data_IF_077665429843
#
_entry.id   IF_077665429843
#
_cell.length_a   1.000
_cell.length_b   1.000
_cell.length_c   1.000
_cell.angle_alpha   90.00
_cell.angle_beta   90.00
_cell.angle_gamma   90.00
#
_symmetry.space_group_name_H-M   'P 1'
#
loop_
_entity.id
_entity.type
_entity.pdbx_description
1 polymer ?
#
# COMPACT_ATOMS: atom_id res chain seq x y z
N UNK A 1 3.88 -7.75 14.48
CA UNK A 1 3.26 -6.68 13.74
C UNK A 1 3.23 -5.93 14.18
N UNK A 2 3.51 -4.74 13.64
CA UNK A 2 4.41 -3.08 13.30
C UNK A 2 2.85 -2.49 14.34
N UNK A 3 3.33 -1.98 15.60
CA UNK A 3 2.59 -1.30 16.19
C UNK A 3 2.12 -0.28 15.76
N UNK A 4 1.22 0.40 15.46
CA UNK A 4 0.57 1.31 14.46
C UNK A 4 1.29 2.75 15.14
N UNK A 5 2.00 3.53 14.34
CA UNK A 5 2.46 4.72 15.54
C UNK A 5 1.13 5.45 15.55
N UNK A 6 1.65 6.23 16.75
CA UNK A 6 0.41 6.83 17.72
C UNK A 6 0.44 8.33 16.36
N UNK A 7 1.52 9.03 16.08
CA UNK A 7 1.45 9.73 15.45
C UNK A 7 0.72 9.63 13.83
N UNK A 8 1.00 8.73 13.47
CA UNK A 8 0.34 8.14 12.25
C UNK A 8 -1.31 8.14 12.12
N UNK A 9 -1.75 7.61 13.57
CA UNK A 9 -3.53 7.04 13.74
C UNK A 9 -3.85 8.34 14.39
N UNK A 10 -3.48 9.30 14.64
CA UNK A 10 -3.35 10.86 14.69
C UNK A 10 -4.08 11.85 13.85
N UNK A 11 -3.39 11.41 12.41
CA UNK A 11 -3.29 11.85 10.79
C UNK A 11 -4.47 11.01 10.58
N UNK A 12 -5.07 9.94 10.92
CA UNK A 12 -5.76 8.93 9.87
C UNK A 12 -5.25 8.66 9.46
N UNK A 13 -3.71 7.81 9.44
CA UNK A 13 -3.11 7.22 8.83
C UNK A 13 -2.23 5.99 9.06
N UNK A 14 -3.39 5.33 10.10
CA UNK A 14 -2.88 3.99 11.02
C UNK A 14 -2.69 2.74 9.54
N UNK A 15 -3.52 2.63 8.29
CA UNK A 15 -3.44 1.92 7.82
C UNK A 15 -1.78 1.97 6.84
N UNK A 16 -1.06 3.31 6.66
CA UNK A 16 0.17 3.15 5.89
C UNK A 16 0.68 2.08 6.59
N UNK A 17 1.17 2.47 8.86
CA UNK A 17 1.93 1.98 8.96
C UNK A 17 1.35 -0.04 9.38
N UNK A 18 0.63 -0.73 8.47
CA UNK A 18 -0.40 -1.84 8.68
C UNK A 18 0.66 -2.34 7.06
N UNK A 19 0.59 -1.72 6.05
CA UNK A 19 1.27 -2.28 4.78
C UNK A 19 3.02 -1.82 4.84
N UNK A 20 3.33 -1.51 6.34
CA UNK A 20 4.83 -1.17 6.96
C UNK A 20 5.41 -2.31 6.90
N UNK A 21 6.99 -2.74 6.21
CA UNK A 21 7.61 -3.92 6.44
C UNK A 21 8.35 -3.68 8.20
N UNK A 22 8.73 -2.59 7.93
CA UNK A 22 9.83 -1.76 8.70
C UNK A 22 9.29 -2.61 10.43
N UNK A 23 10.24 -2.87 11.11
CA UNK A 23 10.33 -3.57 12.70
C UNK A 23 10.08 -2.28 13.35
N UNK A 24 9.07 -3.06 14.06
CA UNK A 24 8.69 -2.45 15.57
C UNK A 24 9.85 -1.68 16.42
N UNK A 25 10.46 -1.38 16.02
CA UNK A 25 11.41 -0.40 17.14
C UNK A 25 11.06 0.93 17.14
N UNK A 26 10.75 1.42 18.48
CA UNK A 26 10.50 2.46 18.88
C UNK A 26 11.53 4.02 18.23
N UNK A 27 11.39 4.63 17.50
CA UNK A 27 12.42 5.91 16.95
C UNK A 27 13.26 5.61 16.18
N UNK A 28 12.80 4.30 15.29
CA UNK A 28 13.59 4.32 13.75
C UNK A 28 13.39 4.93 12.79
N UNK A 29 14.70 5.54 11.98
CA UNK A 29 14.42 6.29 11.17
C UNK A 29 13.61 6.32 10.06
N UNK A 30 13.46 5.45 9.54
CA UNK A 30 12.35 4.85 8.47
C UNK A 30 10.71 5.64 8.91
N UNK A 31 10.69 4.93 10.08
CA UNK A 31 9.25 5.47 10.53
C UNK A 31 8.92 7.06 11.13
N UNK A 32 10.27 8.09 11.29
CA UNK A 32 10.71 8.99 11.08
C UNK A 32 10.41 9.76 10.02
N UNK A 33 10.89 9.30 9.21
CA UNK A 33 10.35 10.10 7.18
C UNK A 33 9.55 10.13 6.81
N UNK A 34 8.58 8.58 7.38
CA UNK A 34 7.03 8.51 6.66
C UNK A 34 6.20 9.27 7.74
N UNK A 35 6.38 9.86 8.90
CA UNK A 35 5.75 10.62 9.80
C UNK A 35 5.91 12.11 9.03
N UNK A 36 7.23 12.10 8.55
CA UNK A 36 7.30 13.64 8.76
C UNK A 36 7.14 13.94 7.14
N UNK A 37 7.04 13.42 6.39
CA UNK A 37 6.77 13.35 4.83
C UNK A 37 5.00 13.53 4.52
N UNK A 38 4.24 12.16 5.68
CA UNK A 38 3.01 12.57 5.74
C UNK A 38 1.78 13.94 6.17
N UNK A 39 2.51 14.37 7.48
CA UNK A 39 2.91 15.58 7.79
C UNK A 39 2.98 16.45 7.07
N UNK A 40 3.96 16.82 6.36
CA UNK A 40 4.06 18.37 5.06
C UNK A 40 2.81 17.50 4.27
N UNK A 41 2.40 16.74 3.77
CA UNK A 41 1.21 16.32 2.60
C UNK A 41 -0.05 16.97 3.57
N UNK A 42 -0.11 16.81 4.52
CA UNK A 42 -1.17 17.52 5.23
C UNK A 42 -1.54 18.56 5.76
N UNK A 43 -0.11 19.47 6.01
CA UNK A 43 -0.27 20.90 6.22
C UNK A 43 -0.55 21.60 5.04
N UNK A 44 -0.13 20.93 4.00
CA UNK A 44 -0.26 21.36 2.48
C UNK A 44 -1.82 21.77 1.91
N UNK A 45 -2.56 20.03 2.34
CA UNK A 45 -3.72 20.13 2.29
C UNK A 45 -4.44 21.37 3.26
N UNK A 46 -4.26 21.62 4.68
CA UNK A 46 -4.79 22.15 5.51
C UNK A 46 -4.55 23.72 5.41
N UNK A 47 -3.42 24.31 4.51
CA UNK A 47 -3.09 25.46 4.17
C UNK A 47 -4.18 25.94 2.84
N UNK A 48 -5.02 25.03 2.39
CA UNK A 48 -6.03 25.35 1.20
C UNK A 48 -5.55 25.03 0.29
N UNK A 49 -4.15 24.66 -0.03
CA UNK A 49 -3.67 24.21 -1.90
C UNK A 49 -4.53 23.39 -2.45
N UNK A 50 -5.24 24.25 -3.69
CA UNK A 50 -6.62 23.31 -4.39
C UNK A 50 -6.17 22.83 -5.80
N UNK A 51 -4.82 22.68 -6.16
CA UNK A 51 -4.55 22.07 -7.49
C UNK A 51 -5.04 20.77 -7.63
N UNK A 52 -5.38 19.82 -8.76
CA UNK A 52 -5.34 18.84 -9.14
C UNK A 52 -4.87 17.46 -8.68
N UNK A 53 -2.96 17.57 -8.16
CA UNK A 53 -2.83 16.69 -7.62
C UNK A 53 -3.33 16.57 -6.26
N UNK A 54 -3.68 18.08 -5.87
CA UNK A 54 -3.99 18.35 -4.05
C UNK A 54 -5.35 18.09 -3.63
N UNK A 55 -6.49 17.72 -4.80
CA UNK A 55 -7.83 17.31 -4.72
C UNK A 55 -7.15 15.63 -4.63
N UNK A 56 -6.68 15.14 -5.44
CA UNK A 56 -6.53 13.70 -5.49
C UNK A 56 -5.89 13.37 -4.41
N UNK A 57 -4.65 14.00 -3.50
CA UNK A 57 -4.20 13.71 -2.25
C UNK A 57 -5.21 13.92 -1.27
N UNK A 58 -6.25 14.50 -1.23
CA UNK A 58 -7.35 15.04 0.20
C UNK A 58 -8.35 13.70 -0.32
N UNK A 59 -8.71 13.09 -1.62
CA UNK A 59 -9.42 11.97 -2.15
C UNK A 59 -8.74 10.47 -1.44
N UNK A 60 -7.55 10.16 -1.35
CA UNK A 60 -6.61 9.60 -0.98
C UNK A 60 -6.73 9.57 0.76
N UNK A 61 -6.56 10.64 1.33
CA UNK A 61 -6.59 10.60 2.71
C UNK A 61 -8.22 10.08 3.38
N UNK A 62 -9.15 10.75 2.51
CA UNK A 62 -10.47 10.29 3.06
C UNK A 62 -10.55 8.89 3.19
N UNK A 63 -10.09 7.97 2.15
CA UNK A 63 -10.31 6.85 1.73
C UNK A 63 -9.30 5.92 2.78
N UNK A 64 -7.98 6.40 3.02
CA UNK A 64 -7.61 5.90 4.32
C UNK A 64 -7.63 6.10 5.88
N UNK A 65 -8.49 7.00 5.86
CA UNK A 65 -8.75 7.78 7.52
C UNK A 65 -10.30 6.82 7.40
N UNK A 66 -10.97 6.46 7.10
CA UNK A 66 -11.97 5.97 6.92
C UNK A 66 -12.19 4.90 6.22
N UNK A 67 -11.41 3.60 5.93
CA UNK A 67 -11.53 2.76 5.46
C UNK A 67 -13.12 1.69 5.07
N UNK A 68 -13.29 1.78 6.04
CA UNK A 68 -14.90 1.34 6.46
C UNK A 68 -16.41 1.69 5.92
N UNK A 69 -15.71 3.59 5.35
CA UNK A 69 -17.02 4.25 4.79
C UNK A 69 -16.69 3.79 2.95
N UNK A 70 -15.59 3.15 2.96
CA UNK A 70 -15.04 2.98 1.28
C UNK A 70 -15.03 1.37 0.91
N UNK A 71 -15.46 0.66 1.85
CA UNK A 71 -15.14 -0.98 1.92
C UNK A 71 -15.96 -1.92 0.47
N UNK A 72 -16.85 -1.22 0.24
CA UNK A 72 -17.52 -1.21 -1.13
C UNK A 72 -17.28 -0.94 -2.32
N UNK A 73 -16.33 0.28 -2.61
CA UNK A 73 -16.03 0.74 -3.87
C UNK A 73 -15.51 -0.49 -4.74
N UNK A 74 -15.77 -0.17 -5.81
CA UNK A 74 -15.54 -1.64 -6.60
C UNK A 74 -13.52 -1.38 -7.34
N UNK A 75 -13.26 -0.32 -6.76
CA UNK A 75 -11.74 0.08 -6.97
C UNK A 75 -10.71 -0.06 -5.81
N UNK A 76 -11.20 0.77 -4.66
CA UNK A 76 -10.33 0.74 -3.51
C UNK A 76 -10.70 -0.26 -2.52
N UNK A 77 -12.50 -0.95 -2.46
CA UNK A 77 -12.84 -1.57 -1.64
C UNK A 77 -12.16 -2.85 -1.42
N UNK A 78 -11.25 -3.43 -2.20
CA UNK A 78 -10.88 -4.80 -1.84
C UNK A 78 -9.64 -4.44 -0.80
N UNK A 79 -8.74 -2.91 -1.13
CA UNK A 79 -7.11 -2.89 -0.91
C UNK A 79 -7.66 -2.43 0.95
N UNK A 80 -8.94 -1.71 0.94
CA UNK A 80 -9.25 -1.48 2.20
C UNK A 80 -9.77 -2.11 3.22
N UNK A 81 -10.29 -3.09 2.48
CA UNK A 81 -10.81 -4.41 3.62
C UNK A 81 -9.73 -5.66 4.35
N UNK A 82 -8.58 -5.47 3.20
CA UNK A 82 -7.47 -5.79 3.65
C UNK A 82 -6.74 -4.89 4.38
N UNK A 83 -6.24 -3.47 4.26
CA UNK A 83 -6.09 -2.64 5.25
C UNK A 83 -6.22 -2.74 6.65
N UNK A 84 -7.88 -2.44 6.44
CA UNK A 84 -8.58 -3.24 8.11
C UNK A 84 -8.71 -4.19 8.57
N UNK A 85 -8.14 -5.47 8.11
CA UNK A 85 -8.08 -6.29 8.31
C UNK A 85 -6.15 -6.75 9.02
N UNK A 86 -5.71 -5.91 8.16
CA UNK A 86 -4.52 -5.66 8.94
C UNK A 86 -3.91 -4.90 9.84
N UNK A 87 -4.98 -4.19 10.42
CA UNK A 87 -4.97 -3.13 11.36
C UNK A 87 -5.59 -4.00 12.64
N UNK A 88 -6.19 -5.44 12.49
CA UNK A 88 -6.82 -6.29 13.47
C UNK A 88 -8.48 -5.43 13.75
N UNK A 89 -8.63 -4.37 12.47
CA UNK A 89 -9.95 -3.84 12.42
C UNK A 89 -10.87 -4.69 11.84
N UNK A 90 -11.42 -5.62 12.56
CA UNK A 90 -12.47 -6.68 11.89
C UNK A 90 -13.56 -5.80 11.06
N UNK A 91 -13.87 -5.34 9.53
CA UNK A 91 -15.04 -4.98 9.06
C UNK A 91 -15.56 -6.03 9.34
N UNK A 92 -16.53 -5.59 10.00
CA UNK A 92 -18.16 -6.32 10.51
C UNK A 92 -18.43 -6.99 9.31
N UNK A 93 -18.10 -7.94 8.42
CA UNK A 93 -18.67 -7.99 7.45
C UNK A 93 -19.78 -9.18 7.07
N UNK A 94 -20.70 -9.05 8.62
CA UNK A 94 -22.08 -9.55 8.93
C UNK A 94 -22.52 -8.45 9.57
N UNK A 95 -23.97 -8.37 9.06
CA UNK A 95 -24.84 -7.69 10.26
C UNK A 95 -25.24 -8.60 10.94
N UNK A 96 -24.73 -8.43 12.85
CA UNK A 96 -25.34 -9.32 13.52
C UNK A 96 -26.41 -10.02 14.33
N UNK A 97 -26.74 -10.72 13.42
CA UNK A 97 -28.73 -10.49 13.51
C UNK A 97 -28.84 -11.09 14.81
N UNK A 98 -30.02 -11.60 15.39
CA UNK A 98 -30.10 -11.35 17.05
C UNK A 98 -30.06 -13.26 16.84
N UNK A 99 -30.48 -13.86 15.54
CA UNK A 99 -29.83 -15.88 15.52
C UNK A 99 -28.51 -15.88 16.20
N UNK A 100 -27.57 -15.04 15.55
CA UNK A 100 -26.12 -14.94 15.92
C UNK A 100 -26.00 -14.71 17.23
N UNK A 101 -26.39 -13.70 17.66
CA UNK A 101 -26.24 -13.70 19.04
C UNK A 101 -26.24 -15.03 20.17
N UNK A 102 -27.64 -15.20 19.73
CA UNK A 102 -28.23 -16.38 19.93
C UNK A 102 -27.19 -18.18 20.24
N UNK A 103 -27.10 -18.03 18.74
CA UNK A 103 -26.40 -19.02 18.77
C UNK A 103 -24.61 -18.80 19.34
N UNK A 104 -24.34 -17.55 19.81
CA UNK A 104 -23.35 -17.89 20.13
C UNK A 104 -22.90 -18.02 21.62
N UNK A 105 -24.37 -17.74 22.57
CA UNK A 105 -24.53 -18.19 23.26
C UNK A 105 -24.60 -19.31 23.58
N UNK A 106 -25.56 -20.01 22.97
CA UNK A 106 -25.82 -21.46 22.56
C UNK A 106 -24.72 -22.33 22.82
N UNK A 107 -23.83 -21.88 22.03
CA UNK A 107 -22.26 -22.01 21.91
C UNK A 107 -21.58 -21.92 23.22
N UNK A 108 -21.45 -21.25 23.69
CA UNK A 108 -20.88 -20.46 24.90
C UNK A 108 -21.60 -21.83 25.97
N UNK A 109 -22.45 -21.93 26.09
CA UNK A 109 -23.28 -22.97 27.16
C UNK A 109 -23.41 -24.09 27.18
N UNK A 110 -22.45 -24.72 25.77
CA UNK A 110 -22.32 -26.31 25.10
C UNK A 110 -20.91 -26.38 25.28
N UNK A 111 -20.02 -25.46 25.43
CA UNK A 111 -18.61 -25.20 25.63
C UNK A 111 -18.59 -26.18 26.98
N UNK A 112 -17.49 -26.56 27.17
CA UNK A 112 -17.11 -27.50 28.16
C UNK A 112 -16.19 -26.57 29.23
N UNK A 113 -16.71 -26.45 30.67
CA UNK A 113 -15.72 -24.82 31.43
C UNK A 113 -14.37 -25.11 31.76
N UNK A 114 -13.74 -26.51 31.40
CA UNK A 114 -12.80 -26.80 31.47
C UNK A 114 -11.79 -25.91 31.16
N UNK A 115 -10.79 -25.64 32.56
CA UNK A 115 -9.63 -24.63 32.55
C UNK A 115 -8.69 -24.94 31.70
N UNK A 116 -8.78 -24.58 30.36
CA UNK A 116 -7.83 -24.15 29.42
C UNK A 116 -6.45 -24.36 29.67
N UNK A 117 -6.14 -23.60 31.08
CA UNK A 117 -4.53 -23.66 31.53
C UNK A 117 -4.76 -24.88 32.38
N UNK A 118 -5.73 -25.74 33.04
CA UNK A 118 -5.27 -27.18 33.16
C UNK A 118 -4.81 -27.51 32.29
N UNK A 119 -5.64 -27.69 31.06
CA UNK A 119 -5.69 -28.66 30.19
C UNK A 119 -4.21 -28.61 29.40
N UNK A 120 -3.58 -27.45 29.22
CA UNK A 120 -2.33 -27.27 28.55
C UNK A 120 -1.34 -27.60 29.54
N UNK A 121 -1.09 -27.04 30.54
CA UNK A 121 -0.51 -27.41 31.82
C UNK A 121 0.47 -28.54 32.16
N UNK A 122 -0.93 -29.44 31.82
CA UNK A 122 -0.59 -31.41 31.93
C UNK A 122 -0.36 -31.92 30.84
N UNK A 123 -0.17 -31.43 29.31
CA UNK A 123 0.02 -31.91 28.40
C UNK A 123 1.96 -31.71 27.34
N UNK A 124 2.64 -30.77 28.47
CA UNK A 124 3.90 -30.37 28.26
C UNK A 124 4.30 -31.60 29.22
N UNK A 125 4.73 -32.65 28.67
CA UNK A 125 5.77 -33.57 29.39
C UNK A 125 7.03 -32.93 30.14
N UNK A 126 7.79 -33.32 30.97
CA UNK A 126 9.35 -33.48 31.42
C UNK A 126 9.94 -32.22 30.39
N UNK A 127 10.10 -31.16 30.52
CA UNK A 127 10.82 -30.18 30.15
C UNK A 127 11.94 -30.22 30.41
N UNK A 128 13.00 -30.51 28.80
CA UNK A 128 14.12 -31.03 28.80
C UNK A 128 14.82 -29.76 29.83
N UNK A 129 16.23 -30.49 30.89
CA UNK A 129 16.81 -29.34 31.17
C UNK A 129 17.78 -28.45 30.43
N UNK A 130 17.43 -27.19 31.12
CA UNK A 130 18.11 -25.84 30.23
C UNK A 130 19.38 -26.27 29.01
N UNK A 131 19.95 -27.15 29.82
CA UNK A 131 21.44 -27.24 29.02
C UNK A 131 21.09 -28.81 28.06
N UNK A 132 20.31 -29.46 28.36
CA UNK A 132 19.85 -30.58 26.93
C UNK A 132 19.53 -29.80 25.98
N UNK A 133 18.50 -28.81 26.30
CA UNK A 133 17.32 -27.98 25.29
C UNK A 133 18.55 -27.02 24.80
N UNK A 134 19.95 -26.82 25.22
CA UNK A 134 20.60 -26.10 24.40
C UNK A 134 21.52 -26.86 23.66
N UNK A 135 21.92 -28.13 24.00
CA UNK A 135 22.72 -29.15 23.27
C UNK A 135 21.73 -29.85 22.15
N UNK A 136 20.15 -30.12 21.90
CA UNK A 136 19.15 -30.18 20.87
C UNK A 136 19.74 -29.47 20.35
N UNK A 137 19.70 -27.97 20.17
CA UNK A 137 19.58 -26.68 19.80
C UNK A 137 20.42 -26.26 18.94
N UNK A 138 21.49 -26.87 19.34
CA UNK A 138 23.29 -27.13 18.66
C UNK A 138 23.24 -28.47 17.49
N UNK A 139 22.73 -29.12 17.64
CA UNK A 139 22.58 -30.56 16.40
C UNK A 139 21.47 -30.51 15.39
N UNK A 140 20.84 -29.50 16.26
CA UNK A 140 19.30 -29.70 14.74
C UNK A 140 19.86 -28.10 14.55
N UNK A 141 20.30 -27.20 14.65
CA UNK A 141 20.72 -25.78 13.88
C UNK A 141 22.17 -25.60 13.51
N UNK A 142 22.71 -26.51 12.70
CA UNK A 142 24.10 -26.05 11.93
C UNK A 142 23.81 -24.40 11.62
N UNK A 143 24.87 -23.60 12.07
CA UNK A 143 24.50 -22.38 11.78
C UNK A 143 25.39 -21.79 10.39
N UNK A 144 26.29 -23.06 9.92
CA UNK A 144 26.89 -22.60 8.34
C UNK A 144 26.21 -23.67 7.66
N UNK A 145 24.90 -24.45 7.95
CA UNK A 145 24.25 -24.85 6.43
C UNK A 145 22.89 -24.10 6.43
N UNK A 146 22.80 -22.55 7.14
CA UNK A 146 22.02 -21.69 7.13
C UNK A 146 22.80 -21.17 6.19
N UNK A 147 22.51 -21.70 4.63
CA UNK A 147 23.10 -20.79 3.39
C UNK A 147 23.64 -19.42 3.62
N UNK A 148 25.09 -19.95 3.26
CA UNK A 148 25.90 -19.20 3.05
C UNK A 148 25.86 -18.55 1.66
N UNK A 149 25.16 -18.78 1.05
CA UNK A 149 24.71 -18.74 -0.55
C UNK A 149 23.48 -17.89 -0.81
N UNK A 150 22.79 -17.88 -0.17
CA UNK A 150 21.30 -16.99 0.06
C UNK A 150 21.77 -15.70 -0.31
N UNK A 151 22.49 -15.11 -0.95
CA UNK A 151 22.44 -13.67 -1.70
C UNK A 151 20.87 -13.08 -1.05
N UNK A 152 20.43 -12.91 0.01
CA UNK A 152 19.43 -11.86 -0.30
C UNK A 152 19.97 -10.59 -1.16
N UNK A 153 18.89 -10.41 -2.08
CA UNK A 153 18.94 -8.91 -2.40
C UNK A 153 18.82 -7.83 -1.77
N UNK A 154 20.02 -7.14 -1.36
CA UNK A 154 20.47 -5.86 0.21
C UNK A 154 19.88 -5.06 -0.93
N UNK A 155 18.46 -5.01 -0.70
CA UNK A 155 17.47 -3.49 -1.04
C UNK A 155 17.81 -2.00 -0.63
N UNK A 156 18.80 -2.06 0.06
CA UNK A 156 19.66 -0.68 0.52
C UNK A 156 20.57 0.12 -0.67
N UNK A 157 20.63 -0.65 -1.95
CA UNK A 157 21.54 0.38 -2.44
C UNK A 157 20.40 1.12 -3.82
N UNK A 158 20.83 2.71 -3.75
CA UNK A 158 20.15 3.23 -4.47
C UNK A 158 20.28 2.58 -6.23
N UNK A 159 19.17 2.33 -6.58
CA UNK A 159 19.02 1.74 -7.65
C UNK A 159 19.18 2.89 -9.25
N UNK A 160 20.30 2.52 -9.83
CA UNK A 160 20.55 3.41 -10.71
C UNK A 160 19.66 3.76 -11.42
N UNK A 161 18.98 5.15 -11.98
CA UNK A 161 17.82 5.49 -12.92
C UNK A 161 18.40 4.68 -14.10
N UNK A 162 17.61 4.22 -14.33
CA UNK A 162 17.98 2.96 -15.96
C UNK A 162 17.17 3.78 -17.29
N UNK A 163 18.01 4.40 -17.87
CA UNK A 163 17.75 4.99 -19.27
C UNK A 163 16.55 4.46 -20.10
N UNK A 164 15.81 4.93 -19.86
CA UNK A 164 14.41 3.99 -20.44
C UNK A 164 14.36 4.49 -22.31
N UNK A 165 14.86 5.43 -22.67
CA UNK A 165 15.13 6.07 -23.87
C UNK A 165 15.20 4.94 -25.21
N UNK A 166 15.80 3.93 -24.57
CA UNK A 166 16.29 2.77 -25.83
C UNK A 166 15.26 1.81 -25.89
N UNK A 167 13.74 1.94 -24.86
CA UNK A 167 12.93 1.31 -24.60
C UNK A 167 12.14 1.76 -26.47
N UNK A 168 12.43 0.91 -27.44
CA UNK A 168 12.08 1.26 -28.42
C UNK A 168 10.21 0.70 -28.68
N UNK A 169 9.60 0.30 -28.01
CA UNK A 169 8.43 -0.08 -28.20
C UNK A 169 7.03 1.33 -28.19
N UNK A 170 7.45 1.97 -27.37
CA UNK A 170 6.88 3.15 -27.11
C UNK A 170 7.28 4.57 -27.55
N UNK A 171 7.05 4.74 -29.15
CA UNK A 171 7.66 5.94 -29.44
C UNK A 171 5.97 6.98 -29.75
N UNK A 172 6.34 7.92 -28.60
CA UNK A 172 5.19 8.57 -28.64
C UNK A 172 4.49 9.24 -29.36
N UNK A 173 5.59 9.90 -30.26
CA UNK A 173 5.64 10.79 -31.78
C UNK A 173 4.72 9.65 -32.45
N UNK A 174 5.30 8.56 -32.85
CA UNK A 174 5.06 7.28 -33.89
C UNK A 174 3.49 6.98 -33.16
N UNK A 175 3.01 6.81 -32.21
CA UNK A 175 1.81 6.30 -31.81
C UNK A 175 0.85 7.54 -31.75
N UNK A 176 1.08 9.08 -31.86
CA UNK A 176 0.36 9.98 -31.93
C UNK A 176 -0.28 10.05 -33.54
N UNK A 177 1.31 9.96 -34.08
CA UNK A 177 0.33 9.68 -35.11
C UNK A 177 -0.37 8.49 -35.96
N UNK A 178 0.00 7.11 -35.35
CA UNK A 178 -1.25 6.27 -35.94
C UNK A 178 -1.97 5.91 -35.28
N UNK A 179 -2.42 6.75 -34.03
CA UNK A 179 -4.04 7.45 -33.77
C UNK A 179 -4.41 8.50 -34.20
N UNK A 180 -3.76 9.63 -34.70
CA UNK A 180 -4.50 10.82 -35.76
C UNK A 180 -4.89 9.96 -36.96
N UNK A 181 -3.92 9.22 -37.94
CA UNK A 181 -4.44 8.56 -38.97
C UNK A 181 -5.35 7.61 -39.37
N UNK A 182 -5.69 6.71 -37.83
CA UNK A 182 -7.01 6.32 -37.64
C UNK A 182 -8.32 7.04 -37.31
N UNK A 183 -7.68 8.18 -36.46
CA UNK A 183 -9.09 8.73 -36.49
C UNK A 183 -9.31 9.69 -37.59
N UNK A 184 -8.46 10.14 -38.35
CA UNK A 184 -8.43 10.84 -39.65
C UNK A 184 -9.26 10.06 -40.50
N UNK A 185 -9.00 8.84 -40.36
CA UNK A 185 -9.53 7.75 -41.61
C UNK A 185 -10.96 7.69 -41.48
N UNK A 186 -11.66 7.91 -40.34
CA UNK A 186 -13.24 8.17 -39.66
C UNK A 186 -13.45 9.01 -40.43
N UNK A 187 -12.87 10.11 -40.84
CA UNK A 187 -13.70 11.33 -40.70
C UNK A 187 -14.26 11.46 -42.64
N UNK A 188 -15.37 11.76 -42.40
CA UNK A 188 -16.25 11.30 -43.89
C UNK A 188 -15.82 12.45 -44.78
N UNK A 189 -15.39 13.59 -44.72
CA UNK A 189 -14.56 14.86 -45.15
C UNK A 189 -13.15 14.82 -45.50
N UNK A 190 -12.97 14.49 -47.00
CA UNK A 190 -11.78 14.31 -47.09
C UNK A 190 -10.90 15.48 -46.78
N UNK A 191 -11.35 16.61 -47.33
CA UNK A 191 -10.57 17.46 -46.76
C UNK A 191 -10.37 18.01 -45.24
N UNK A 192 -11.19 17.60 -44.58
CA UNK A 192 -11.31 17.79 -43.20
C UNK A 192 -9.87 16.64 -42.45
N UNK A 193 -9.63 15.46 -43.01
CA UNK A 193 -8.95 14.77 -42.79
C UNK A 193 -7.65 14.95 -42.43
N UNK A 194 -7.13 15.48 -42.78
CA UNK A 194 -5.34 16.75 -42.55
C UNK A 194 -6.29 17.57 -41.07
N UNK A 195 -6.97 17.90 -41.11
CA UNK A 195 -7.43 19.05 -40.31
C UNK A 195 -7.32 18.27 -39.04
N UNK A 196 -7.97 16.74 -38.76
CA UNK A 196 -8.29 15.91 -37.79
C UNK A 196 -6.88 15.40 -37.21
N UNK A 197 -6.07 15.12 -38.27
CA UNK A 197 -4.68 14.26 -37.81
C UNK A 197 -4.09 15.27 -37.28
N UNK A 198 -4.09 16.45 -37.73
CA UNK A 198 -2.74 17.88 -36.96
C UNK A 198 -3.40 17.53 -35.77
N UNK A 199 -4.98 18.16 -35.56
CA UNK A 199 -5.61 18.21 -33.75
C UNK A 199 -5.43 17.41 -33.18
N UNK A 200 -5.37 15.70 -33.78
CA UNK A 200 -5.27 15.26 -32.68
C UNK A 200 -3.79 15.03 -32.10
N UNK A 201 -3.04 15.02 -33.22
CA UNK A 201 -1.12 15.08 -32.84
C UNK A 201 -1.14 16.12 -32.00
N UNK A 202 -1.48 17.20 -32.02
CA UNK A 202 -1.39 18.57 -31.25
C UNK A 202 -2.35 18.34 -29.93
N UNK A 203 -2.97 17.82 -29.62
CA UNK A 203 -3.90 17.60 -28.50
C UNK A 203 -2.98 16.23 -27.63
N UNK A 204 -2.61 15.24 -28.53
CA UNK A 204 -1.91 14.38 -27.28
C UNK A 204 -0.72 14.76 -27.21
N UNK A 205 0.30 15.88 -27.73
CA UNK A 205 1.51 16.44 -27.33
C UNK A 205 0.99 17.05 -25.86
N UNK A 206 -0.41 18.06 -25.93
CA UNK A 206 -0.44 19.07 -24.97
C UNK A 206 -1.25 18.05 -23.72
N UNK A 207 -1.64 16.93 -23.81
CA UNK A 207 -2.42 15.97 -23.08
C UNK A 207 -0.63 15.29 -22.33
N UNK A 208 0.17 15.05 -22.84
CA UNK A 208 1.15 14.63 -22.24
C UNK A 208 1.93 16.05 -21.58
N UNK A 209 2.54 16.96 -22.16
CA UNK A 209 2.75 17.81 -21.75
C UNK A 209 2.26 18.39 -19.99
N UNK A 210 0.77 18.41 -20.30
CA UNK A 210 -0.13 18.49 -18.93
C UNK A 210 0.50 17.62 -17.92
N UNK A 211 0.47 16.05 -18.49
CA UNK A 211 0.68 15.20 -17.35
C UNK A 211 2.02 15.25 -17.06
N UNK A 212 3.03 15.79 -17.43
CA UNK A 212 4.22 15.21 -17.26
C UNK A 212 4.21 16.64 -16.00
N UNK A 213 3.49 18.13 -16.30
CA UNK A 213 3.43 18.81 -15.26
C UNK A 213 2.85 18.78 -14.00
N UNK A 214 1.84 17.89 -14.20
CA UNK A 214 1.19 16.96 -13.25
C UNK A 214 2.30 15.76 -12.48
N UNK A 215 2.76 15.67 -13.46
CA UNK A 215 3.85 14.27 -12.46
C UNK A 215 4.96 14.53 -11.75
N UNK A 216 5.20 16.10 -12.01
CA UNK A 216 6.16 16.97 -11.49
C UNK A 216 5.69 17.84 -10.36
N UNK A 217 4.39 17.92 -9.97
CA UNK A 217 3.59 18.49 -9.11
C UNK A 217 3.61 17.35 -7.91
N UNK A 218 3.47 16.05 -8.22
CA UNK A 218 3.36 14.54 -7.54
C UNK A 218 4.99 14.40 -6.98
N UNK A 219 6.12 14.75 -7.64
CA UNK A 219 7.19 14.38 -7.58
C UNK A 219 7.33 15.53 -6.80
N UNK A 220 6.97 17.47 -6.54
CA UNK A 220 7.39 18.46 -5.41
C UNK A 220 6.58 18.08 -4.67
N UNK A 221 5.33 17.04 -4.52
CA UNK A 221 5.06 16.64 -3.22
C UNK A 221 5.61 15.76 -2.33
N UNK A 222 6.15 15.01 -3.27
CA UNK A 222 6.99 13.21 -2.61
C UNK A 222 7.88 13.75 -1.86
N UNK A 223 9.17 14.82 -2.68
CA UNK A 223 10.79 15.26 -2.42
C UNK A 223 10.62 16.19 -0.85
N UNK A 224 10.52 15.24 -0.09
CA UNK A 224 10.83 15.98 0.88
C UNK A 224 12.01 16.55 1.35
N UNK A 225 12.48 17.67 1.13
CA UNK A 225 14.12 18.03 1.30
C UNK A 225 14.14 18.08 2.45
N UNK A 226 14.47 17.13 3.75
CA UNK A 226 14.72 17.54 4.84
C UNK A 226 15.26 16.16 5.10
N UNK A 227 16.18 15.72 4.37
CA UNK A 227 17.62 14.56 5.33
C UNK A 227 17.99 15.08 6.44
#
# INVERSE_FOLDING_TARGET
MSSVRRAMAEMGLAGCCAWCDAPDTPGSERCRTCIAAHRVVRDRLASGADGLVDQAARHLLSLMAEPHRHDHDPVHGPVLREQMRRLGVSTRNKTTTQADVEAAFAASRARDKGSVVKAVGNRLGEVPEALTARELGKEMFDPEQINAEARRTIPSRPIDAVDRSDRLGEDPALEARIAAERKAAEEPTESLRAVVEKAHIEGSLKRREALGGLLDEVDDLLDNDES
#
